data_IF_390352059150
#
_entry.id   IF_390352059150
#
_cell.length_a   1.000
_cell.length_b   1.000
_cell.length_c   1.000
_cell.angle_alpha   90.00
_cell.angle_beta   90.00
_cell.angle_gamma   90.00
#
_symmetry.space_group_name_H-M   'P 1'
#
loop_
_entity.id
_entity.type
_entity.pdbx_description
1 polymer ?
#
# COMPACT_ATOMS: atom_id res chain seq x y z
N UNK A 1 12.47 6.62 -26.03
CA UNK A 1 11.29 5.44 -25.50
C UNK A 1 11.66 5.21 -23.80
N UNK A 2 13.14 4.61 -24.11
CA UNK A 2 13.00 4.12 -22.44
C UNK A 2 13.02 4.97 -21.44
N UNK A 3 13.46 6.73 -21.48
CA UNK A 3 13.07 7.56 -20.17
C UNK A 3 11.76 7.27 -19.63
N UNK A 4 11.07 7.44 -20.81
CA UNK A 4 9.17 7.62 -20.49
C UNK A 4 8.97 6.13 -19.70
N UNK A 5 9.38 5.30 -20.23
CA UNK A 5 9.41 4.11 -19.53
C UNK A 5 9.61 3.99 -17.99
N UNK A 6 11.26 4.20 -17.73
CA UNK A 6 11.32 4.57 -16.41
C UNK A 6 10.89 5.62 -15.49
N UNK A 7 10.50 6.64 -16.32
CA UNK A 7 9.37 7.49 -15.22
C UNK A 7 8.05 7.37 -15.32
N UNK A 8 7.38 6.02 -15.88
CA UNK A 8 5.63 5.63 -15.58
C UNK A 8 6.05 4.59 -14.56
N UNK A 9 7.33 3.75 -14.43
CA UNK A 9 7.45 2.59 -13.78
C UNK A 9 8.07 3.32 -12.57
N UNK A 10 8.79 4.52 -12.32
CA UNK A 10 8.54 5.25 -10.84
C UNK A 10 7.50 5.66 -10.54
N UNK A 11 6.58 6.25 -10.82
CA UNK A 11 5.61 6.91 -11.05
C UNK A 11 4.06 5.55 -10.57
N UNK A 12 4.37 4.39 -10.89
CA UNK A 12 3.28 3.28 -10.60
C UNK A 12 3.87 2.64 -9.22
N UNK A 13 5.09 2.38 -8.95
CA UNK A 13 6.32 2.32 -7.95
C UNK A 13 5.83 3.20 -6.70
N UNK A 14 5.41 4.22 -6.88
CA UNK A 14 5.14 5.49 -5.76
C UNK A 14 3.87 5.10 -5.93
N UNK A 15 2.77 5.31 -6.74
CA UNK A 15 1.09 4.76 -6.27
C UNK A 15 1.18 3.73 -5.84
N UNK A 16 1.93 2.58 -6.24
CA UNK A 16 1.19 1.30 -5.55
C UNK A 16 1.88 1.49 -4.11
N UNK A 17 3.07 2.17 -3.95
CA UNK A 17 3.22 2.41 -2.61
C UNK A 17 2.65 3.59 -1.52
N UNK A 18 1.63 4.24 -2.14
CA UNK A 18 0.90 5.11 -1.42
C UNK A 18 -0.65 4.45 -1.62
N UNK A 19 -0.45 3.96 -1.95
CA UNK A 19 -2.26 2.64 -2.44
C UNK A 19 -2.37 1.17 -1.08
N UNK A 20 -1.37 1.13 -0.73
CA UNK A 20 -0.47 -0.24 0.09
C UNK A 20 -0.69 0.97 1.29
N UNK A 21 -0.64 2.28 1.54
CA UNK A 21 -0.33 3.05 2.69
C UNK A 21 -1.84 3.26 3.13
N UNK A 22 -2.59 3.84 2.22
CA UNK A 22 -4.18 4.25 2.04
C UNK A 22 -4.89 2.83 2.25
N UNK A 23 -4.84 1.94 2.53
CA UNK A 23 -5.77 0.71 2.89
C UNK A 23 -7.48 1.16 2.62
N UNK A 24 -8.36 1.24 1.94
CA UNK A 24 -9.72 1.62 1.68
C UNK A 24 -9.95 0.97 3.26
N UNK A 25 -9.80 -0.34 3.31
CA UNK A 25 -10.39 -0.88 4.80
C UNK A 25 -10.37 -0.27 6.07
N UNK A 26 -9.27 0.54 5.87
CA UNK A 26 -9.02 1.20 7.04
C UNK A 26 -9.94 2.72 7.34
N UNK A 27 -9.91 3.37 6.15
CA UNK A 27 -10.75 4.87 6.00
C UNK A 27 -12.12 3.99 6.38
N UNK A 28 -12.88 3.36 5.43
CA UNK A 28 -14.28 2.90 5.42
C UNK A 28 -14.15 2.24 6.57
N UNK A 29 -13.43 1.52 7.21
CA UNK A 29 -14.02 0.82 8.59
C UNK A 29 -13.79 1.95 9.79
N UNK A 30 -13.24 2.65 9.77
CA UNK A 30 -13.15 3.78 10.51
C UNK A 30 -13.80 4.99 10.40
N UNK A 31 -14.39 5.04 9.33
CA UNK A 31 -15.60 5.89 9.28
C UNK A 31 -17.02 5.11 9.43
N UNK A 32 -17.46 3.98 9.12
CA UNK A 32 -18.57 3.24 9.54
C UNK A 32 -18.30 3.00 11.39
N UNK A 33 -16.74 2.80 11.87
CA UNK A 33 -16.86 3.07 13.66
C UNK A 33 -17.42 4.64 13.96
N UNK A 34 -16.87 5.63 13.67
CA UNK A 34 -17.51 7.20 14.03
C UNK A 34 -18.42 6.89 13.67
N UNK A 35 -19.18 7.28 12.58
CA UNK A 35 -20.53 7.02 12.32
C UNK A 35 -21.53 5.86 13.26
N UNK A 36 -21.48 4.91 12.65
CA UNK A 36 -22.27 4.27 14.18
C UNK A 36 -22.37 4.54 15.13
N UNK A 37 -21.14 4.95 16.33
CA UNK A 37 -21.11 5.51 17.76
C UNK A 37 -22.10 6.70 17.36
N UNK A 38 -22.01 7.79 16.79
CA UNK A 38 -23.16 8.30 16.72
C UNK A 38 -24.06 8.02 16.80
N UNK A 39 -24.64 7.17 15.65
CA UNK A 39 -25.31 7.01 15.32
C UNK A 39 -26.64 5.64 16.52
N UNK A 40 -25.46 5.64 16.72
CA UNK A 40 -26.24 4.03 18.51
C UNK A 40 -26.29 5.19 19.43
N UNK A 41 -25.43 6.28 19.95
CA UNK A 41 -26.01 7.43 20.88
C UNK A 41 -27.21 8.14 20.55
N UNK A 42 -27.17 8.28 19.33
CA UNK A 42 -29.04 9.14 19.18
C UNK A 42 -29.76 7.84 19.34
N UNK A 43 -29.87 6.56 18.47
CA UNK A 43 -30.62 5.30 18.98
C UNK A 43 -30.73 5.57 20.74
N UNK A 44 -29.81 5.26 21.24
CA UNK A 44 -30.28 4.99 22.67
C UNK A 44 -30.88 6.31 23.70
N UNK A 45 -30.88 7.52 22.98
CA UNK A 45 -30.99 8.89 23.83
C UNK A 45 -32.73 9.09 22.95
N UNK A 46 -32.92 8.59 22.57
CA UNK A 46 -34.47 8.48 21.27
C UNK A 46 -35.23 8.62 22.47
N UNK A 47 -36.45 9.69 22.23
CA UNK A 47 -37.32 9.51 23.37
C UNK A 47 -38.88 8.53 23.20
N UNK A 48 -39.25 8.47 24.22
CA UNK A 48 -40.10 7.53 23.84
C UNK A 48 -41.37 8.29 23.05
N UNK A 49 -41.40 9.28 22.62
CA UNK A 49 -42.39 9.70 21.68
C UNK A 49 -41.82 8.80 20.23
N UNK A 50 -40.60 8.99 19.93
CA UNK A 50 -40.16 8.40 18.71
C UNK A 50 -40.25 6.55 19.18
N UNK A 51 -40.40 6.21 19.62
CA UNK A 51 -40.08 4.65 19.93
C UNK A 51 -41.68 4.42 19.13
N UNK A 52 -42.63 4.82 19.97
CA UNK A 52 -44.27 4.95 19.50
C UNK A 52 -44.75 5.05 18.06
N UNK A 53 -43.61 5.73 17.54
CA UNK A 53 -43.91 5.91 15.88
C UNK A 53 -43.21 4.68 15.05
N UNK A 54 -42.31 3.76 16.11
CA UNK A 54 -41.36 3.00 15.31
C UNK A 54 -41.52 1.56 15.68
N UNK A 55 -43.05 1.44 15.88
CA UNK A 55 -43.53 -0.35 16.34
C UNK A 55 -42.67 -0.62 17.55
N UNK A 56 -42.14 0.31 18.91
CA UNK A 56 -41.06 0.23 19.42
C UNK A 56 -39.69 -0.68 18.93
N UNK A 57 -39.66 -0.59 17.57
CA UNK A 57 -38.00 -0.91 17.29
C UNK A 57 -36.97 0.31 16.56
N UNK A 58 -36.10 0.71 18.05
CA UNK A 58 -35.38 1.71 16.96
C UNK A 58 -34.19 1.71 15.95
N UNK A 59 -35.08 1.98 15.34
CA UNK A 59 -34.20 1.77 13.60
C UNK A 59 -32.52 2.50 14.05
N UNK A 60 -32.54 3.78 14.64
CA UNK A 60 -31.23 4.06 14.77
C UNK A 60 -30.14 3.29 15.82
N UNK A 61 -30.65 3.34 16.67
CA UNK A 61 -29.74 1.76 17.17
C UNK A 61 -29.50 0.45 16.53
N UNK A 62 -30.54 0.09 15.83
CA UNK A 62 -29.66 -1.10 14.89
C UNK A 62 -28.94 -0.97 14.11
N UNK A 63 -29.33 0.24 12.97
CA UNK A 63 -28.33 0.90 12.25
C UNK A 63 -26.49 1.00 13.13
N UNK A 64 -27.10 1.91 13.72
CA UNK A 64 -25.39 1.84 14.34
C UNK A 64 -25.19 0.87 14.95
N UNK A 65 -25.89 0.25 15.49
CA UNK A 65 -25.00 -1.30 15.98
C UNK A 65 -24.57 -2.48 14.73
N UNK A 66 -25.45 -2.55 13.59
CA UNK A 66 -25.13 -2.69 12.22
C UNK A 66 -23.82 -2.31 11.87
N UNK A 67 -23.27 -1.16 11.59
CA UNK A 67 -22.51 -0.07 11.28
C UNK A 67 -21.21 -0.27 12.22
N UNK A 68 -21.60 -0.46 13.36
CA UNK A 68 -20.09 -0.55 14.40
C UNK A 68 -20.07 -1.89 14.45
N UNK A 69 -20.66 -3.15 14.15
CA UNK A 69 -20.16 -4.72 14.06
C UNK A 69 -19.33 -4.75 12.69
N UNK A 70 -19.86 -3.76 11.69
CA UNK A 70 -19.35 -4.23 10.47
C UNK A 70 -18.10 -3.06 10.10
N UNK A 71 -17.98 -2.03 10.82
CA UNK A 71 -16.32 -1.25 10.72
C UNK A 71 -15.77 -2.21 11.81
N UNK A 72 -15.83 -2.64 12.92
CA UNK A 72 -15.14 -3.52 13.95
C UNK A 72 -14.84 -4.58 12.87
N UNK A 73 -15.39 -5.29 11.83
CA UNK A 73 -15.21 -6.16 10.90
C UNK A 73 -13.82 -6.13 10.69
N UNK A 74 -14.20 -4.65 9.80
CA UNK A 74 -12.91 -4.04 8.89
C UNK A 74 -11.64 -3.80 9.34
N UNK A 75 -12.07 -3.45 10.50
CA UNK A 75 -10.33 -3.15 11.54
C UNK A 75 -9.69 -4.47 12.13
N UNK A 76 -10.57 -5.48 12.48
CA UNK A 76 -10.15 -6.73 12.62
C UNK A 76 -9.38 -7.72 11.48
N UNK A 77 -10.07 -7.18 10.64
CA UNK A 77 -9.43 -8.09 9.46
C UNK A 77 -8.20 -7.07 8.74
N UNK A 78 -8.07 -6.21 8.95
CA UNK A 78 -7.02 -5.38 9.18
C UNK A 78 -5.49 -5.94 9.48
N UNK A 79 -6.10 -6.20 10.96
CA UNK A 79 -5.23 -6.61 12.17
C UNK A 79 -5.06 -8.25 11.74
N UNK A 80 -5.65 -8.66 10.81
CA UNK A 80 -5.87 -10.23 10.64
C UNK A 80 -4.84 -10.11 9.26
N UNK A 81 -4.89 -9.77 8.60
CA UNK A 81 -4.18 -9.58 7.43
C UNK A 81 -3.40 -8.22 6.91
N UNK A 82 -2.19 -8.02 7.70
CA UNK A 82 -1.41 -6.83 7.38
C UNK A 82 -1.18 -6.50 5.98
N UNK A 83 -1.29 -5.62 5.20
CA UNK A 83 -0.73 -5.38 3.79
C UNK A 83 0.88 -5.37 3.91
N UNK A 84 1.45 -6.23 3.06
CA UNK A 84 3.24 -6.61 3.25
C UNK A 84 3.77 -5.18 3.16
N UNK A 85 5.01 -4.95 3.69
CA UNK A 85 6.10 -3.80 3.28
C UNK A 85 6.39 -3.98 2.01
N UNK A 86 6.84 -2.56 1.13
CA UNK A 86 7.07 -3.44 -0.18
C UNK A 86 8.54 -4.06 0.23
N UNK A 87 9.00 -4.61 -0.74
CA UNK A 87 10.01 -5.42 -0.56
C UNK A 87 10.85 -4.70 -0.87
N UNK A 88 12.26 -4.55 -0.34
CA UNK A 88 13.48 -3.28 -0.57
C UNK A 88 13.52 -3.91 -2.27
N UNK A 89 13.68 -2.95 -3.28
CA UNK A 89 13.89 -3.13 -4.64
C UNK A 89 15.22 -3.85 -4.67
N UNK A 90 15.49 -4.73 -5.46
CA UNK A 90 16.63 -5.71 -5.69
C UNK A 90 17.77 -5.08 -5.91
N UNK A 91 18.46 -5.22 -4.74
CA UNK A 91 20.10 -5.41 -5.15
C UNK A 91 20.11 -5.13 -6.75
N UNK A 92 20.43 -3.97 -7.01
CA UNK A 92 21.01 -3.83 -8.81
C UNK A 92 21.69 -4.60 -9.33
N UNK A 93 21.01 -5.76 -10.25
CA UNK A 93 21.51 -6.70 -11.07
C UNK A 93 22.42 -5.78 -12.23
N UNK A 94 23.05 -4.45 -11.63
CA UNK A 94 24.14 -3.67 -12.31
C UNK A 94 25.41 -4.48 -11.71
N UNK A 95 25.56 -5.12 -10.87
CA UNK A 95 26.52 -5.79 -10.32
C UNK A 95 27.12 -6.88 -11.88
N UNK A 96 26.04 -7.46 -12.40
CA UNK A 96 25.99 -8.37 -13.56
C UNK A 96 26.47 -7.95 -14.74
N UNK A 97 26.16 -6.41 -14.89
CA UNK A 97 25.96 -6.00 -16.71
C UNK A 97 27.49 -5.21 -16.09
N UNK A 98 28.13 -5.08 -15.12
CA UNK A 98 29.95 -4.23 -15.38
C UNK A 98 30.98 -4.81 -15.03
N UNK A 99 30.70 -7.00 -14.95
CA UNK A 99 31.93 -7.13 -15.09
C UNK A 99 31.98 -7.96 -16.11
N UNK A 100 31.20 -7.51 -16.99
CA UNK A 100 31.64 -8.24 -18.17
C UNK A 100 32.23 -6.99 -19.48
N UNK A 101 32.62 -5.69 -19.26
CA UNK A 101 33.12 -4.84 -19.83
C UNK A 101 34.24 -4.49 -19.61
N UNK A 102 34.44 -4.54 -18.38
CA UNK A 102 35.89 -4.17 -17.42
C UNK A 102 36.29 -5.10 -17.82
N UNK A 103 36.46 -6.42 -17.66
CA UNK A 103 37.28 -7.81 -18.78
C UNK A 103 37.99 -7.86 -19.81
N UNK A 104 36.73 -7.44 -20.22
CA UNK A 104 36.84 -7.39 -22.08
C UNK A 104 38.12 -5.99 -22.38
N UNK A 105 37.60 -5.03 -21.68
CA UNK A 105 38.56 -4.08 -21.44
C UNK A 105 40.11 -4.52 -21.15
N UNK A 106 40.03 -4.57 -20.00
CA UNK A 106 41.43 -5.20 -19.27
C UNK A 106 41.83 -6.03 -19.99
N UNK A 107 41.48 -7.09 -21.09
CA UNK A 107 42.26 -7.90 -22.43
C UNK A 107 42.84 -6.72 -22.80
N UNK A 108 41.97 -6.07 -23.56
CA UNK A 108 42.07 -4.95 -24.61
C UNK A 108 43.74 -4.41 -24.56
N UNK A 109 44.00 -3.48 -23.26
CA UNK A 109 44.82 -3.22 -22.78
C UNK A 109 45.63 -3.33 -22.60
N UNK A 110 45.75 -4.86 -22.05
CA UNK A 110 47.45 -5.68 -21.53
C UNK A 110 47.63 -6.20 -22.68
N UNK A 111 46.49 -6.60 -24.33
CA UNK A 111 47.27 -6.47 -25.32
C UNK A 111 48.10 -5.32 -25.95
N UNK A 112 47.67 -4.26 -26.02
CA UNK A 112 48.00 -3.15 -26.43
C UNK A 112 49.45 -2.59 -25.68
N UNK A 113 49.14 -2.89 -24.34
CA UNK A 113 50.82 -2.49 -23.51
C UNK A 113 51.85 -3.68 -24.12
N UNK A 114 51.27 -4.78 -24.13
CA UNK A 114 52.51 -5.53 -24.45
C UNK A 114 52.68 -5.49 -25.96
N UNK A 115 52.00 -5.26 -27.06
CA UNK A 115 53.06 -4.83 -27.86
C UNK A 115 53.33 -3.72 -28.41
N UNK A 116 53.68 -2.42 -27.20
CA UNK A 116 54.07 -1.22 -27.09
C UNK A 116 55.70 -1.83 -26.46
N UNK A 117 55.43 -2.65 -25.84
CA UNK A 117 56.77 -3.41 -25.02
C UNK A 117 57.76 -4.40 -25.85
N UNK A 118 57.19 -4.85 -27.10
CA UNK A 118 57.93 -6.19 -27.88
C UNK A 118 59.09 -4.89 -29.38
N UNK A 119 58.73 -3.77 -29.02
CA UNK A 119 58.99 -2.61 -30.06
C UNK A 119 60.89 -2.14 -29.97
N UNK A 120 61.18 -2.60 -29.41
CA UNK A 120 63.15 -1.77 -28.75
C UNK A 120 63.93 -3.29 -28.77
#
# INVERSE_FOLDING_TARGET
MSELQNEVSDLERKSATAARLFDIRRIIGGLFVVYGIIVTIAGITASDADLKKAQGININLWTGLAMLVLGLFFLIWLKLRPTAPPAPDGVHMDALHTDGQYTAERHTNEQHTAALHTKD
#
